data_IF_948077087156
#
_entry.id   IF_948077087156
#
_cell.length_a   1.000
_cell.length_b   1.000
_cell.length_c   1.000
_cell.angle_alpha   90.00
_cell.angle_beta   90.00
_cell.angle_gamma   90.00
#
_symmetry.space_group_name_H-M   'P 1'
#
loop_
_entity.id
_entity.type
_entity.pdbx_description
1 polymer ?
#
# COMPACT_ATOMS: atom_id res chain seq x y z
N UNK A 1 9.05 -21.84 9.68
CA UNK A 1 9.63 -22.55 7.90
C UNK A 1 11.15 -22.73 7.83
N UNK A 2 10.79 -23.83 6.80
CA UNK A 2 12.61 -24.04 6.93
C UNK A 2 12.94 -23.19 5.87
N UNK A 3 14.74 -23.19 5.80
CA UNK A 3 15.34 -22.42 4.31
C UNK A 3 16.25 -23.26 4.08
N UNK A 4 16.65 -23.61 3.17
CA UNK A 4 18.03 -24.45 2.72
C UNK A 4 19.35 -23.60 3.35
N UNK A 5 20.60 -23.70 3.96
CA UNK A 5 21.60 -23.48 4.61
C UNK A 5 22.31 -22.55 4.02
N UNK A 6 22.44 -22.90 2.53
CA UNK A 6 23.06 -21.89 1.28
C UNK A 6 22.55 -20.74 0.93
N UNK A 7 21.17 -20.57 1.63
CA UNK A 7 20.23 -19.58 1.00
C UNK A 7 20.30 -18.54 2.08
N UNK A 8 21.00 -18.33 3.38
CA UNK A 8 21.12 -17.54 4.13
C UNK A 8 22.25 -17.24 4.05
N UNK A 9 23.34 -16.44 4.59
CA UNK A 9 24.83 -15.66 4.76
C UNK A 9 25.28 -16.56 6.41
N UNK A 10 26.21 -17.38 6.32
CA UNK A 10 26.52 -17.83 7.87
C UNK A 10 26.87 -16.50 8.75
N UNK A 11 27.28 -15.71 8.27
CA UNK A 11 27.43 -14.25 9.60
C UNK A 11 26.15 -13.72 9.59
N UNK A 12 25.67 -13.40 10.75
CA UNK A 12 24.70 -12.52 11.70
C UNK A 12 24.21 -12.03 10.92
N UNK A 13 24.87 -10.29 10.61
CA UNK A 13 24.89 -9.32 10.23
C UNK A 13 24.69 -9.51 8.90
N UNK A 14 25.36 -9.85 7.88
CA UNK A 14 24.65 -10.32 6.60
C UNK A 14 23.27 -11.04 6.76
N UNK A 15 23.23 -11.83 7.54
CA UNK A 15 21.66 -12.64 6.98
C UNK A 15 21.26 -11.93 7.87
N UNK A 16 20.77 -11.16 9.20
CA UNK A 16 19.78 -9.81 9.05
C UNK A 16 19.18 -9.06 8.34
N UNK A 17 20.59 -8.54 7.26
CA UNK A 17 20.44 -7.84 6.22
C UNK A 17 19.75 -8.34 5.07
N UNK A 18 20.01 -9.59 4.74
CA UNK A 18 19.24 -10.53 3.79
C UNK A 18 17.71 -10.81 4.07
N UNK A 19 17.36 -11.14 5.28
CA UNK A 19 16.44 -11.17 5.75
C UNK A 19 15.37 -10.16 5.82
N UNK A 20 15.91 -8.41 6.55
CA UNK A 20 15.17 -7.70 6.28
C UNK A 20 14.72 -6.97 4.82
N UNK A 21 15.76 -7.32 4.13
CA UNK A 21 15.76 -7.02 2.30
C UNK A 21 14.52 -7.95 1.90
N UNK A 22 14.25 -9.17 2.26
CA UNK A 22 13.56 -9.98 1.83
C UNK A 22 12.01 -9.78 2.61
N UNK A 23 11.54 -9.79 3.59
CA UNK A 23 10.75 -9.41 4.46
C UNK A 23 10.51 -8.07 5.07
N UNK A 24 10.65 -7.23 3.69
CA UNK A 24 10.34 -5.82 4.34
C UNK A 24 9.61 -5.27 5.73
N UNK A 25 8.29 -5.75 5.90
CA UNK A 25 7.42 -5.57 6.81
C UNK A 25 7.00 -6.25 7.93
N UNK A 26 7.88 -7.40 8.00
CA UNK A 26 7.98 -8.30 9.58
C UNK A 26 9.64 -8.36 9.47
N UNK A 27 9.78 -8.64 11.19
CA UNK A 27 10.78 -8.84 11.79
C UNK A 27 11.29 -10.98 11.36
N UNK A 28 12.31 -10.87 10.89
CA UNK A 28 12.54 -12.41 10.10
C UNK A 28 13.89 -12.53 11.60
N UNK A 29 14.06 -13.78 12.17
CA UNK A 29 15.29 -14.45 13.02
C UNK A 29 14.97 -15.85 12.20
N UNK A 30 15.95 -16.31 12.29
CA UNK A 30 16.52 -17.21 11.93
C UNK A 30 17.63 -18.25 12.59
N UNK A 31 17.14 -19.67 13.21
CA UNK A 31 17.66 -20.23 13.87
C UNK A 31 18.35 -21.77 13.32
N UNK A 32 19.89 -21.99 13.50
CA UNK A 32 20.69 -23.15 12.94
C UNK A 32 19.79 -24.48 13.47
N UNK A 33 19.71 -25.31 12.34
CA UNK A 33 18.67 -26.84 12.89
C UNK A 33 19.56 -27.61 11.50
N UNK A 34 19.84 -28.69 12.31
CA UNK A 34 20.02 -29.74 11.22
C UNK A 34 19.74 -29.78 9.66
N UNK A 35 18.61 -29.53 9.47
CA UNK A 35 17.56 -29.10 8.09
C UNK A 35 18.04 -28.13 6.92
N UNK A 36 18.60 -27.09 7.82
CA UNK A 36 19.01 -25.68 7.71
C UNK A 36 18.55 -24.65 8.38
N UNK A 37 17.99 -23.31 7.83
CA UNK A 37 17.38 -22.42 8.68
C UNK A 37 15.71 -21.98 9.41
N UNK A 38 15.93 -22.27 10.70
CA UNK A 38 14.49 -22.33 10.83
C UNK A 38 13.83 -20.57 11.30
N UNK A 39 12.95 -20.33 9.71
CA UNK A 39 12.44 -19.09 10.21
C UNK A 39 11.27 -18.75 11.41
N UNK A 40 11.40 -17.54 11.99
CA UNK A 40 10.05 -17.81 12.63
C UNK A 40 10.09 -15.80 12.18
N UNK A 41 8.64 -15.41 11.85
CA UNK A 41 8.36 -14.09 11.10
C UNK A 41 7.54 -14.00 12.49
N UNK A 42 7.62 -12.21 12.61
CA UNK A 42 6.49 -11.40 13.46
C UNK A 42 6.40 -9.74 12.80
N UNK A 43 5.48 -9.44 13.56
CA UNK A 43 5.11 -8.57 13.12
C UNK A 43 6.20 -7.18 14.13
N UNK A 44 6.75 -6.05 13.73
CA UNK A 44 7.37 -5.05 14.51
C UNK A 44 6.70 -5.45 15.98
N UNK A 45 6.93 -5.46 17.35
CA UNK A 45 6.59 -4.70 18.30
C UNK A 45 7.82 -3.78 18.66
N UNK A 46 8.56 -3.71 18.07
CA UNK A 46 10.06 -2.97 18.89
C UNK A 46 10.08 -1.35 18.84
N UNK A 47 10.37 -0.63 19.93
CA UNK A 47 10.07 0.68 20.03
C UNK A 47 10.92 1.55 18.73
N UNK A 48 12.30 0.95 18.53
CA UNK A 48 13.32 1.84 17.82
C UNK A 48 13.24 1.22 16.26
N UNK A 49 11.93 0.84 16.21
CA UNK A 49 11.71 -0.37 14.40
C UNK A 49 10.80 1.18 13.61
N UNK A 50 10.22 2.12 14.21
CA UNK A 50 9.08 3.00 14.33
C UNK A 50 9.80 4.17 15.32
N UNK A 51 10.57 5.15 14.19
CA UNK A 51 11.53 6.61 14.30
C UNK A 51 10.45 7.58 14.82
N UNK A 52 9.39 6.94 14.72
CA UNK A 52 8.25 8.49 15.48
C UNK A 52 8.07 8.46 16.50
N UNK A 53 8.51 9.66 17.31
CA UNK A 53 8.39 9.78 18.87
C UNK A 53 7.23 10.20 19.02
N UNK A 54 5.99 10.67 18.42
CA UNK A 54 4.67 10.66 18.56
C UNK A 54 4.07 9.32 18.67
N UNK A 55 4.25 8.51 17.80
CA UNK A 55 3.81 7.22 17.95
C UNK A 55 2.79 6.98 18.97
N UNK A 56 3.04 6.63 20.27
CA UNK A 56 2.41 6.18 20.89
C UNK A 56 1.13 7.11 21.21
N UNK A 57 0.97 8.79 21.39
CA UNK A 57 -0.26 9.11 21.25
C UNK A 57 -1.49 8.90 19.96
N UNK A 58 -0.49 8.84 18.67
CA UNK A 58 -1.41 8.29 17.53
C UNK A 58 -1.70 6.71 17.85
N UNK A 59 -1.44 6.26 18.34
CA UNK A 59 -2.03 4.57 18.73
C UNK A 59 -3.46 4.55 19.89
N UNK A 60 -2.80 5.78 20.52
CA UNK A 60 -4.35 5.81 21.30
C UNK A 60 -4.99 6.29 20.78
N UNK A 61 -4.75 7.24 20.05
CA UNK A 61 -5.94 7.94 19.04
C UNK A 61 -6.70 6.93 18.23
N UNK A 62 -5.82 5.74 17.95
CA UNK A 62 -6.47 4.83 17.26
C UNK A 62 -7.00 3.64 18.00
N UNK A 63 -7.15 4.23 19.34
CA UNK A 63 -8.29 3.27 20.47
C UNK A 63 -6.98 1.93 20.51
N UNK A 64 -6.17 2.56 21.55
CA UNK A 64 -5.22 2.00 22.30
C UNK A 64 -4.61 0.64 21.68
N UNK A 65 -4.00 0.55 20.29
CA UNK A 65 -3.40 -0.42 19.46
C UNK A 65 -1.98 -0.72 20.11
N UNK A 66 -1.52 -1.72 20.37
CA UNK A 66 -0.18 -1.97 20.50
C UNK A 66 0.62 -2.07 19.27
N UNK A 67 1.93 -1.92 19.57
CA UNK A 67 3.28 -1.63 18.08
C UNK A 67 3.03 -2.81 17.41
N UNK A 68 2.90 -3.93 17.70
CA UNK A 68 2.93 -5.37 17.93
C UNK A 68 1.25 -5.62 16.47
N UNK A 69 0.40 -4.93 17.10
CA UNK A 69 -0.85 -5.08 16.46
C UNK A 69 -0.94 -3.75 15.08
N UNK A 70 -0.45 -2.83 14.91
CA UNK A 70 -0.22 -2.03 14.31
C UNK A 70 -0.84 -2.65 12.72
N UNK A 71 0.19 -3.59 12.06
CA UNK A 71 -0.18 -4.15 10.80
C UNK A 71 -1.08 -4.92 10.75
N UNK A 72 -1.97 -5.14 11.94
CA UNK A 72 -3.81 -5.28 11.40
C UNK A 72 -4.73 -4.59 11.92
N UNK A 73 -4.36 -3.42 12.19
CA UNK A 73 -5.16 -2.03 13.09
C UNK A 73 -6.12 -1.73 11.69
N UNK A 74 -7.05 -2.01 11.84
CA UNK A 74 -8.25 -1.43 10.36
C UNK A 74 -9.51 -0.91 11.38
N UNK A 75 -10.62 -0.14 10.62
CA UNK A 75 -11.29 0.32 10.93
C UNK A 75 -12.51 0.73 9.36
N UNK A 76 -13.21 0.01 9.21
CA UNK A 76 -14.22 0.42 8.45
C UNK A 76 -15.63 0.87 9.07
N UNK A 77 -16.13 1.48 7.74
CA UNK A 77 -17.35 2.51 8.25
C UNK A 77 -17.65 2.56 6.81
N UNK A 78 -18.80 2.18 6.39
CA UNK A 78 -19.62 1.85 5.12
C UNK A 78 -18.29 1.60 4.07
N UNK A 79 -18.35 2.76 3.04
CA UNK A 79 -17.46 2.49 2.15
C UNK A 79 -15.94 2.63 2.37
N UNK A 80 -15.11 3.56 3.96
CA UNK A 80 -14.20 3.83 4.34
C UNK A 80 -13.37 3.25 4.59
N UNK A 81 -12.10 2.13 4.26
CA UNK A 81 -11.04 1.92 5.15
C UNK A 81 -10.42 2.71 5.45
N UNK A 82 -10.51 2.77 7.17
CA UNK A 82 -9.10 3.74 7.59
C UNK A 82 -7.92 2.26 8.02
N UNK A 83 -6.85 2.31 7.57
CA UNK A 83 -5.72 1.23 8.32
C UNK A 83 -4.51 1.78 8.67
N UNK A 84 -3.89 1.64 8.99
CA UNK A 84 -2.39 1.86 9.50
C UNK A 84 -1.17 1.49 7.99
N UNK A 85 -1.55 0.02 8.50
CA UNK A 85 -0.30 -0.79 7.21
C UNK A 85 -1.40 -0.70 5.65
N UNK A 86 -0.80 -0.05 4.72
CA UNK A 86 -1.23 0.46 3.83
C UNK A 86 -1.47 -1.28 3.04
N UNK A 87 -0.97 -1.88 3.06
CA UNK A 87 -1.13 -3.47 2.72
C UNK A 87 -2.83 -3.99 2.82
N UNK A 88 -3.59 -3.37 3.35
CA UNK A 88 -4.87 -3.46 3.35
C UNK A 88 -6.04 -2.96 2.59
N UNK A 89 -5.37 -1.97 2.03
CA UNK A 89 -5.84 -1.47 0.56
C UNK A 89 -6.44 -2.60 -0.40
N UNK A 90 -5.42 -3.75 -0.37
CA UNK A 90 -5.69 -4.67 -1.44
C UNK A 90 -7.01 -5.85 -0.50
N UNK A 91 -7.24 -5.88 0.73
CA UNK A 91 -8.38 -6.50 0.91
C UNK A 91 -9.94 -5.62 1.31
N UNK A 92 -9.46 -3.95 0.92
CA UNK A 92 -10.77 -3.67 0.49
C UNK A 92 -11.35 -3.96 -1.03
N UNK A 93 -10.24 -3.43 -1.60
CA UNK A 93 -10.38 -3.77 -3.16
C UNK A 93 -11.00 -5.53 -3.18
N UNK A 94 -10.46 -6.23 -2.75
CA UNK A 94 -11.05 -7.30 -2.62
C UNK A 94 -12.60 -7.70 -2.36
N UNK A 95 -12.67 -6.51 -1.25
CA UNK A 95 -14.42 -7.13 -0.95
C UNK A 95 -15.47 -6.29 -1.61
N UNK A 96 -14.74 -5.41 -2.39
CA UNK A 96 -15.03 -4.33 -2.82
C UNK A 96 -15.12 -5.06 -4.40
N UNK A 97 -14.04 -5.84 -5.26
CA UNK A 97 -14.80 -7.29 -5.96
C UNK A 97 -15.74 -8.01 -6.06
N UNK A 98 -15.59 -9.04 -4.92
CA UNK A 98 -16.30 -9.99 -3.98
C UNK A 98 -17.75 -9.36 -4.06
N UNK A 99 -18.19 -8.24 -4.25
CA UNK A 99 -19.85 -7.53 -4.74
C UNK A 99 -20.15 -7.30 -5.50
N UNK A 100 -19.81 -7.75 -6.46
CA UNK A 100 -19.63 -6.99 -7.88
C UNK A 100 -20.40 -8.40 -8.72
N UNK A 101 -21.40 -8.69 -9.54
CA UNK A 101 -21.77 -9.73 -9.93
C UNK A 101 -20.84 -10.19 -11.67
N UNK A 102 -20.78 -9.28 -12.41
CA UNK A 102 -19.81 -9.25 -13.13
C UNK A 102 -18.40 -9.66 -12.93
N UNK A 103 -17.98 -10.65 -13.57
CA UNK A 103 -16.01 -10.66 -13.05
C UNK A 103 -15.14 -10.02 -14.14
N UNK A 104 -16.45 -9.27 -15.10
CA UNK A 104 -15.38 -8.21 -15.95
C UNK A 104 -15.70 -7.22 -15.32
N UNK A 105 -14.70 -6.58 -14.89
CA UNK A 105 -14.69 -5.41 -13.97
C UNK A 105 -14.33 -4.39 -15.09
N UNK A 106 -15.35 -3.63 -15.02
CA UNK A 106 -15.11 -2.86 -16.43
C UNK A 106 -14.11 -1.67 -16.12
N UNK A 107 -13.84 -0.74 -17.00
CA UNK A 107 -12.80 0.00 -16.86
C UNK A 107 -13.21 0.73 -15.71
N UNK A 108 -11.92 0.31 -14.34
CA UNK A 108 -11.83 0.92 -12.77
C UNK A 108 -10.93 1.80 -12.85
N UNK A 109 -11.50 2.95 -12.57
CA UNK A 109 -10.48 4.29 -12.33
C UNK A 109 -9.79 4.21 -10.71
N UNK A 110 -8.68 4.04 -10.65
CA UNK A 110 -8.03 4.16 -8.83
C UNK A 110 -7.44 5.17 -9.05
N UNK A 111 -7.80 6.13 -8.00
CA UNK A 111 -7.13 7.49 -7.41
C UNK A 111 -6.04 6.84 -6.54
N UNK A 112 -4.99 7.30 -6.95
CA UNK A 112 -3.84 6.98 -5.82
C UNK A 112 -3.27 7.84 -5.49
N UNK A 113 -3.39 8.50 -4.09
CA UNK A 113 -2.74 9.47 -3.68
C UNK A 113 -1.83 9.14 -2.52
N UNK A 114 -0.36 9.23 -3.00
CA UNK A 114 0.83 8.22 -2.49
C UNK A 114 2.44 8.97 -2.94
N UNK A 115 2.86 9.11 -2.05
CA UNK A 115 4.09 9.31 -2.61
C UNK A 115 4.84 7.86 -3.06
N UNK A 116 4.65 6.76 -3.74
CA UNK A 116 4.89 5.39 -3.86
C UNK A 116 3.86 4.80 -4.84
N UNK A 117 4.76 3.93 -5.31
CA UNK A 117 4.24 3.60 -6.90
C UNK A 117 3.56 1.67 -6.32
N UNK A 118 4.07 1.39 -5.09
CA UNK A 118 3.60 0.11 -4.12
C UNK A 118 3.36 -1.13 -5.22
N UNK A 119 3.98 -1.41 -6.26
CA UNK A 119 4.44 -2.35 -7.30
C UNK A 119 5.32 -3.16 -7.14
N UNK A 120 5.96 -3.00 -6.45
CA UNK A 120 6.75 -4.72 -6.02
C UNK A 120 6.27 -5.41 -6.19
N UNK A 121 6.88 -7.10 -6.37
CA UNK A 121 6.87 -8.28 -6.37
C UNK A 121 6.13 -8.70 -4.92
N UNK A 122 5.07 -9.33 -4.80
CA UNK A 122 4.29 -9.64 -3.73
C UNK A 122 5.17 -11.41 -3.33
N UNK A 123 5.34 -11.65 -2.07
CA UNK A 123 5.73 -13.44 -2.20
C UNK A 123 5.19 -14.19 -2.02
N UNK A 124 3.95 -13.78 -3.13
CA UNK A 124 3.02 -14.83 -4.02
C UNK A 124 3.77 -15.74 -5.17
N UNK A 125 3.30 -16.95 -5.24
CA UNK A 125 4.18 -17.17 -6.22
C UNK A 125 3.20 -18.51 -7.09
N UNK A 126 3.38 -18.78 -8.58
CA UNK A 126 2.49 -19.57 -9.61
C UNK A 126 2.18 -18.71 -11.09
N UNK A 127 1.96 -18.98 -11.93
CA UNK A 127 1.15 -18.04 -13.17
C UNK A 127 -0.39 -18.13 -13.16
N UNK A 128 -0.84 -17.18 -12.44
CA UNK A 128 -2.20 -16.53 -12.66
C UNK A 128 -2.67 -17.47 -11.19
N UNK A 129 -3.89 -16.42 -11.18
CA UNK A 129 -5.04 -16.60 -10.01
C UNK A 129 -5.53 -18.08 -9.85
N UNK A 130 -5.64 -18.60 -9.04
CA UNK A 130 -5.50 -18.61 -7.45
C UNK A 130 -3.92 -18.15 -7.45
N UNK A 131 -3.43 -17.42 -6.48
CA UNK A 131 -1.82 -17.61 -6.31
C UNK A 131 -1.52 -18.17 -5.33
N UNK A 132 -0.23 -18.99 -4.73
CA UNK A 132 0.27 -19.57 -3.42
C UNK A 132 1.08 -18.59 -2.84
N UNK A 133 0.75 -18.73 -1.63
CA UNK A 133 1.49 -17.20 -0.07
C UNK A 133 2.62 -18.52 0.18
N UNK A 134 3.73 -17.72 -0.70
CA UNK A 134 5.06 -18.48 -0.45
C UNK A 134 5.63 -18.40 1.09
N UNK A 135 4.91 -18.02 2.12
CA UNK A 135 5.35 -17.88 3.13
C UNK A 135 4.39 -18.93 3.96
N UNK A 136 2.71 -18.49 4.02
CA UNK A 136 1.70 -19.81 5.05
C UNK A 136 1.49 -20.70 4.11
N UNK A 137 1.66 -20.97 2.46
CA UNK A 137 1.49 -22.66 1.71
C UNK A 137 -0.22 -22.11 1.63
N UNK A 138 -1.00 -21.48 1.43
CA UNK A 138 -2.23 -21.19 1.60
C UNK A 138 -2.53 -20.71 0.17
N UNK A 139 -3.88 -20.81 -0.59
CA UNK A 139 -4.20 -19.92 -1.50
C UNK A 139 -4.49 -18.71 -1.72
N UNK A 140 -4.18 -17.98 -2.55
CA UNK A 140 -4.52 -16.06 -2.63
C UNK A 140 -5.19 -16.03 -3.45
N UNK A 141 -6.68 -15.37 -3.08
CA UNK A 141 -7.57 -15.09 -4.75
C UNK A 141 -8.25 -14.04 -4.48
N UNK A 142 -8.50 -13.16 -5.16
CA UNK A 142 -8.64 -11.75 -5.28
C UNK A 142 -10.09 -11.41 -5.30
N UNK A 143 -10.67 -12.81 -5.29
CA UNK A 143 -12.20 -12.63 -5.26
C UNK A 143 -12.74 -13.59 -3.78
N UNK A 144 -11.77 -13.88 -3.02
CA UNK A 144 -12.03 -14.20 -1.90
C UNK A 144 -11.08 -13.49 -0.92
N UNK A 145 -12.07 -12.56 -0.30
CA UNK A 145 -11.59 -11.44 0.78
C UNK A 145 -10.58 -12.22 1.84
N UNK A 146 -11.36 -13.20 2.36
CA UNK A 146 -10.66 -13.91 3.96
C UNK A 146 -9.43 -14.61 3.18
N UNK A 147 -8.80 -14.97 1.99
CA UNK A 147 -7.15 -15.57 1.26
C UNK A 147 -6.21 -14.09 1.07
N UNK A 148 -6.89 -13.08 0.86
CA UNK A 148 -6.06 -12.00 0.68
C UNK A 148 -5.99 -11.17 1.85
N UNK A 149 -6.52 -11.07 3.14
CA UNK A 149 -6.71 -11.29 4.47
C UNK A 149 -5.37 -11.99 5.01
N UNK A 150 -5.46 -13.02 4.73
CA UNK A 150 -4.89 -14.21 5.20
C UNK A 150 -3.39 -14.16 4.67
N UNK A 151 -3.06 -13.68 3.69
CA UNK A 151 -1.76 -13.20 2.47
C UNK A 151 -0.80 -12.25 3.18
N UNK A 152 -1.90 -10.94 3.50
CA UNK A 152 -1.11 -9.64 4.22
C UNK A 152 -0.93 -10.16 5.31
N UNK A 153 -1.51 -11.00 6.13
CA UNK A 153 -1.32 -11.30 8.22
C UNK A 153 0.18 -12.40 7.79
N UNK A 154 0.23 -12.84 6.85
CA UNK A 154 1.32 -13.77 6.70
C UNK A 154 2.62 -12.54 5.99
N UNK A 155 2.69 -11.55 5.34
CA UNK A 155 3.51 -10.62 5.17
C UNK A 155 3.94 -11.47 3.68
N UNK A 156 3.16 -12.03 3.22
CA UNK A 156 3.25 -12.73 1.43
C UNK A 156 2.65 -11.05 0.77
N UNK A 157 1.62 -10.61 1.11
CA UNK A 157 1.86 -8.98 0.76
C UNK A 157 1.69 -7.84 1.70
N UNK A 158 2.89 -7.10 1.11
CA UNK A 158 3.19 -6.00 2.03
C UNK A 158 2.90 -4.47 1.42
N UNK A 159 3.29 -3.61 1.90
CA UNK A 159 2.69 -2.28 1.83
C UNK A 159 2.77 -1.90 0.31
N UNK A 160 4.56 -2.10 0.29
CA UNK A 160 5.43 -1.38 -1.50
C UNK A 160 4.31 -3.17 -2.55
N UNK A 161 3.76 -3.50 -2.03
CA UNK A 161 3.19 -4.74 -3.11
C UNK A 161 1.69 -4.97 -3.63
N UNK A 162 0.41 -4.01 -2.35
CA UNK A 162 -0.35 -4.94 -2.60
C UNK A 162 -0.92 -4.57 -4.15
N UNK A 163 -0.60 -3.56 -4.91
CA UNK A 163 -1.26 -2.55 -5.99
C UNK A 163 -0.94 -3.91 -7.38
N UNK A 164 -0.04 -4.79 -7.19
CA UNK A 164 0.69 -5.41 -8.24
C UNK A 164 -0.53 -6.58 -8.28
N UNK A 165 -1.12 -7.38 -6.99
CA UNK A 165 -2.07 -8.34 -7.68
C UNK A 165 -3.31 -7.72 -8.04
N UNK A 166 -4.11 -6.82 -7.58
CA UNK A 166 -5.32 -6.17 -8.27
C UNK A 166 -4.94 -5.82 -9.68
N UNK A 167 -3.83 -5.40 -9.95
CA UNK A 167 -3.69 -4.81 -11.11
C UNK A 167 -3.43 -6.13 -12.39
N UNK A 168 -2.90 -6.95 -12.08
CA UNK A 168 -2.65 -8.52 -12.62
C UNK A 168 -4.08 -9.07 -12.96
N UNK A 169 -5.11 -9.12 -12.11
CA UNK A 169 -6.68 -9.77 -11.63
C UNK A 169 -7.56 -8.59 -12.58
N UNK A 170 -7.54 -7.27 -12.52
CA UNK A 170 -7.97 -5.99 -13.27
C UNK A 170 -6.73 -5.45 -14.01
N UNK A 171 -6.67 -6.15 -15.12
CA UNK A 171 -5.79 -5.39 -16.68
C UNK A 171 -6.30 -4.36 -17.11
N UNK A 172 -7.23 -3.94 -17.05
CA UNK A 172 -7.49 -2.87 -17.66
C UNK A 172 -8.30 -1.75 -16.68
N UNK A 173 -7.85 -1.93 -14.79
CA UNK A 173 -8.04 -0.73 -14.39
C UNK A 173 -7.23 0.50 -15.00
N UNK A 174 -7.41 1.79 -14.97
CA UNK A 174 -6.73 2.76 -14.84
C UNK A 174 -6.07 2.93 -13.88
N UNK A 175 -4.88 3.60 -13.59
CA UNK A 175 -4.09 4.22 -12.33
C UNK A 175 -3.96 5.66 -12.48
N UNK A 176 -4.59 6.69 -11.80
CA UNK A 176 -4.16 7.77 -11.51
C UNK A 176 -3.54 8.32 -10.30
N UNK A 177 -1.96 8.32 -10.13
CA UNK A 177 -1.28 8.55 -9.52
C UNK A 177 -1.07 9.86 -8.96
N UNK A 178 -1.51 10.37 -8.05
CA UNK A 178 -1.12 11.88 -7.93
C UNK A 178 0.13 11.50 -6.73
N UNK A 179 1.28 12.53 -7.04
CA UNK A 179 2.68 11.66 -6.40
C UNK A 179 3.42 13.25 -6.34
N UNK A 180 4.60 13.31 -5.71
CA UNK A 180 4.84 15.07 -5.64
C UNK A 180 6.32 14.85 -5.26
N UNK A 181 6.83 16.41 -5.78
CA UNK A 181 8.57 16.30 -5.44
C UNK A 181 8.88 15.74 -4.32
N UNK A 182 10.33 15.24 -4.27
CA UNK A 182 11.25 14.86 -5.23
C UNK A 182 11.20 13.71 -6.08
N UNK A 183 9.68 12.91 -5.75
CA UNK A 183 9.69 11.51 -6.55
C UNK A 183 8.84 11.27 -7.42
N UNK A 184 7.76 12.77 -7.85
CA UNK A 184 7.31 12.98 -9.04
C UNK A 184 7.00 14.81 -9.26
N UNK A 185 7.79 14.61 -10.61
CA UNK A 185 8.18 16.48 -11.09
C UNK A 185 7.51 16.51 -12.06
N UNK A 186 6.71 15.77 -12.70
CA UNK A 186 6.26 15.95 -14.00
C UNK A 186 4.99 14.38 -14.26
N UNK A 187 3.99 15.35 -15.33
CA UNK A 187 3.14 13.98 -15.35
C UNK A 187 3.86 13.35 -16.55
N UNK A 188 3.81 11.77 -16.47
CA UNK A 188 4.47 10.60 -16.95
C UNK A 188 3.31 9.71 -17.45
N UNK A 189 3.16 9.14 -18.39
CA UNK A 189 2.11 8.14 -18.77
C UNK A 189 2.66 6.65 -19.27
N UNK A 190 2.51 6.03 -18.65
CA UNK A 190 2.90 4.35 -18.12
C UNK A 190 1.71 3.32 -19.13
N UNK A 191 2.08 2.09 -19.62
CA UNK A 191 1.06 1.00 -19.82
C UNK A 191 1.84 0.26 -18.37
N UNK A 192 1.12 -0.73 -18.03
CA UNK A 192 1.37 -1.43 -16.95
C UNK A 192 1.93 -2.63 -17.62
N UNK A 193 2.76 -3.82 -17.53
CA UNK A 193 3.29 -5.14 -18.00
C UNK A 193 3.22 -6.04 -17.23
N UNK A 194 2.40 -6.87 -17.47
CA UNK A 194 2.83 -7.95 -16.39
C UNK A 194 4.33 -8.72 -16.68
N UNK A 195 4.94 -9.12 -15.47
CA UNK A 195 6.33 -9.64 -15.83
C UNK A 195 6.43 -10.70 -14.55
N UNK A 196 7.71 -11.47 -14.20
CA UNK A 196 7.77 -12.45 -13.19
C UNK A 196 8.98 -12.23 -12.59
N UNK A 197 9.00 -12.25 -11.49
CA UNK A 197 10.34 -12.25 -10.45
C UNK A 197 10.54 -13.63 -9.80
N UNK A 198 11.93 -14.33 -9.91
CA UNK A 198 12.31 -14.98 -9.42
C UNK A 198 11.97 -14.76 -7.75
N UNK A 199 11.26 -15.78 -6.86
CA UNK A 199 11.76 -16.15 -5.87
C UNK A 199 12.91 -16.34 -5.27
N UNK A 200 13.93 -15.78 -4.71
CA UNK A 200 15.27 -16.19 -4.20
C UNK A 200 15.59 -17.45 -2.67
N UNK A 201 14.40 -16.97 -2.23
CA UNK A 201 14.32 -17.49 -0.61
C UNK A 201 14.10 -18.76 0.07
N UNK A 202 12.52 -18.13 -0.44
CA UNK A 202 11.40 -19.23 -0.28
C UNK A 202 11.23 -20.67 -0.78
N UNK A 203 11.30 -20.36 -2.35
CA UNK A 203 11.01 -21.28 -3.43
C UNK A 203 11.92 -20.76 -3.90
N UNK A 204 12.99 -21.09 -4.36
CA UNK A 204 13.76 -20.08 -5.45
C UNK A 204 13.64 -20.94 -6.73
N UNK A 205 13.75 -20.17 -7.86
CA UNK A 205 12.99 -20.31 -9.15
C UNK A 205 11.31 -20.25 -9.26
N UNK A 206 10.63 -20.09 -8.24
CA UNK A 206 9.34 -20.21 -8.36
C UNK A 206 8.83 -18.62 -8.40
N UNK A 207 8.31 -18.34 -9.61
CA UNK A 207 7.88 -17.26 -10.37
C UNK A 207 7.03 -16.49 -9.46
N UNK A 208 7.30 -15.19 -8.86
CA UNK A 208 6.41 -14.30 -8.11
C UNK A 208 5.95 -13.40 -8.73
N UNK A 209 4.36 -12.71 -9.09
CA UNK A 209 3.61 -11.87 -9.72
C UNK A 209 4.88 -10.90 -9.62
N UNK A 210 4.95 -9.97 -11.20
CA UNK A 210 5.31 -8.37 -10.93
C UNK A 210 4.72 -7.35 -12.52
N UNK A 211 4.83 -6.18 -11.87
CA UNK A 211 4.77 -5.43 -12.76
C UNK A 211 5.57 -4.65 -13.23
N UNK A 212 5.59 -4.14 -14.63
CA UNK A 212 6.92 -3.22 -15.28
C UNK A 212 6.03 -2.44 -15.96
N UNK A 213 6.17 -0.53 -15.23
CA UNK A 213 5.75 0.27 -16.06
C UNK A 213 6.55 0.64 -17.28
N UNK A 214 5.95 0.29 -18.77
CA UNK A 214 6.36 0.56 -19.47
C UNK A 214 6.26 2.04 -20.50
N UNK A 215 6.83 3.29 -20.21
CA UNK A 215 6.88 4.89 -20.97
C UNK A 215 5.61 4.51 -22.18
N UNK A 216 4.12 5.62 -22.18
CA UNK A 216 4.15 5.30 -23.22
C UNK A 216 3.51 6.42 -23.46
N UNK A 217 2.99 6.77 -25.09
CA UNK A 217 2.71 8.62 -25.60
C UNK A 217 1.30 8.91 -24.17
N UNK A 218 1.38 10.03 -24.24
CA UNK A 218 0.42 10.93 -23.63
C UNK A 218 -0.88 10.36 -23.86
N UNK A 219 -1.65 10.32 -22.49
CA UNK A 219 -3.29 9.70 -22.73
C UNK A 219 -3.17 8.99 -21.80
N UNK A 220 -4.58 8.70 -21.77
CA UNK A 220 -5.30 8.27 -20.18
C UNK A 220 -6.12 7.08 -20.36
N UNK A 221 -6.45 6.08 -19.97
CA UNK A 221 -7.62 5.27 -19.85
C UNK A 221 -7.49 4.23 -19.68
N UNK A 222 -7.77 2.82 -20.01
CA UNK A 222 -7.75 1.27 -19.64
C UNK A 222 -6.28 0.80 -19.78
N UNK A 223 -6.00 0.13 -18.70
CA UNK A 223 -4.67 -0.48 -19.06
C UNK A 223 -3.28 0.49 -18.30
N UNK A 224 -3.50 1.64 -17.90
CA UNK A 224 -2.66 2.88 -18.47
C UNK A 224 -2.45 3.39 -16.77
N UNK A 225 -1.49 3.29 -16.35
CA UNK A 225 -0.73 4.34 -15.30
C UNK A 225 -0.09 5.70 -15.67
N UNK A 226 -1.01 6.57 -14.75
CA UNK A 226 -0.79 7.73 -14.87
C UNK A 226 0.30 8.41 -14.10
N UNK A 227 1.41 8.91 -13.71
CA UNK A 227 1.93 9.77 -12.28
C UNK A 227 2.34 11.26 -12.87
N UNK A 228 1.72 11.84 -11.77
CA UNK A 228 1.79 13.34 -12.06
C UNK A 228 1.72 14.14 -10.89
N UNK A 229 2.28 15.36 -10.73
CA UNK A 229 2.35 15.95 -9.40
C UNK A 229 0.84 17.34 -9.39
N UNK A 230 -0.03 17.08 -10.62
CA UNK A 230 -0.91 18.30 -11.01
C UNK A 230 -1.85 17.59 -10.80
N UNK A 231 -2.72 18.02 -10.06
CA UNK A 231 -4.32 17.44 -9.68
C UNK A 231 -5.08 18.13 -10.34
N UNK A 232 -4.99 19.00 -11.76
CA UNK A 232 -6.02 18.79 -12.94
C UNK A 232 -5.38 18.09 -13.54
N UNK A 233 -4.22 17.40 -14.09
CA UNK A 233 -3.54 15.94 -15.02
C UNK A 233 -4.34 15.29 -14.39
N UNK A 234 -3.92 14.93 -13.07
CA UNK A 234 -4.49 13.48 -12.08
C UNK A 234 -5.90 13.38 -12.10
N UNK A 235 -6.65 14.30 -12.42
CA UNK A 235 -8.47 14.18 -12.52
C UNK A 235 -8.93 14.50 -14.12
N UNK A 236 -7.31 14.78 -15.21
CA UNK A 236 -8.35 14.50 -16.30
C UNK A 236 -8.98 14.23 -17.21
N UNK A 237 -9.79 13.85 -17.85
CA UNK A 237 -10.92 13.32 -18.72
C UNK A 237 -11.04 11.59 -17.91
N UNK A 238 -11.64 11.78 -16.72
CA UNK A 238 -12.47 10.62 -15.81
C UNK A 238 -13.90 10.42 -16.38
N UNK A 239 -13.93 9.76 -17.18
CA UNK A 239 -15.31 9.54 -18.00
C UNK A 239 -16.38 8.35 -17.40
N UNK A 240 -17.39 7.91 -16.70
CA UNK A 240 -18.12 6.82 -16.38
C UNK A 240 -16.86 5.76 -15.12
N UNK A 241 -17.31 4.50 -14.99
CA UNK A 241 -17.22 3.54 -14.27
C UNK A 241 -16.79 4.00 -12.92
N UNK A 242 -16.74 2.76 -12.13
CA UNK A 242 -16.24 3.17 -10.82
C UNK A 242 -15.01 3.72 -10.08
N UNK A 243 -15.20 4.28 -9.39
CA UNK A 243 -13.93 5.18 -8.91
C UNK A 243 -13.56 4.35 -7.20
N UNK A 244 -12.22 4.15 -7.32
CA UNK A 244 -11.47 3.95 -6.12
C UNK A 244 -10.57 4.70 -5.84
N UNK A 245 -11.04 4.83 -4.50
CA UNK A 245 -9.39 5.95 -4.02
C UNK A 245 -9.25 5.69 -3.12
N UNK A 246 -7.69 5.33 -3.13
CA UNK A 246 -6.17 4.78 -2.07
C UNK A 246 -5.78 6.19 -1.85
N UNK A 247 -5.84 6.41 -0.46
CA UNK A 247 -4.70 7.42 0.10
C UNK A 247 -3.94 7.58 0.87
N UNK A 248 -2.83 7.25 0.62
CA UNK A 248 -1.41 7.12 1.76
C UNK A 248 -1.15 8.39 2.06
N UNK A 249 -1.22 8.44 3.40
CA UNK A 249 -0.93 9.81 4.22
C UNK A 249 0.32 10.85 3.99
N UNK A 250 1.23 9.73 3.65
CA UNK A 250 2.87 9.83 3.50
C UNK A 250 2.93 10.62 2.03
N UNK A 251 1.91 10.54 1.15
CA UNK A 251 1.68 11.71 0.22
C UNK A 251 1.72 13.52 0.78
N UNK A 252 0.95 13.65 1.92
CA UNK A 252 0.91 15.06 2.60
C UNK A 252 1.94 15.06 3.60
N UNK A 253 3.01 14.36 4.03
CA UNK A 253 4.23 14.50 4.84
C UNK A 253 4.80 12.89 4.71
N UNK A 254 6.04 13.01 4.71
CA UNK A 254 6.52 11.95 4.15
C UNK A 254 7.84 12.06 5.04
N UNK A 255 7.85 12.43 6.29
CA UNK A 255 8.97 13.10 7.30
C UNK A 255 10.34 12.17 7.45
N UNK A 256 9.96 10.83 8.11
CA UNK A 256 10.61 9.63 8.11
C UNK A 256 10.84 9.09 7.06
N UNK A 257 10.21 8.45 6.07
CA UNK A 257 10.08 7.79 4.66
C UNK A 257 11.15 6.55 5.00
N UNK A 258 10.50 5.80 6.28
CA UNK A 258 10.52 4.77 6.75
C UNK A 258 12.41 4.66 7.33
N UNK A 259 12.93 5.53 7.20
CA UNK A 259 14.55 5.70 7.66
C UNK A 259 14.64 5.92 9.24
N UNK A 260 15.94 5.92 9.54
CA UNK A 260 16.01 6.54 10.97
C UNK A 260 17.10 7.67 10.87
N UNK A 261 16.97 7.47 9.52
CA UNK A 261 18.62 8.37 9.62
C UNK A 261 17.55 9.83 8.74
N UNK A 262 16.41 10.27 8.75
CA UNK A 262 15.83 10.91 8.67
C UNK A 262 15.99 12.05 8.46
N UNK A 263 16.90 12.62 9.98
CA UNK A 263 16.87 14.09 10.23
C UNK A 263 18.14 14.52 9.17
N UNK A 264 18.74 14.08 8.76
CA UNK A 264 20.01 14.15 7.19
C UNK A 264 20.01 14.09 6.36
N UNK A 265 18.19 14.17 5.67
CA UNK A 265 17.81 14.32 3.94
C UNK A 265 17.78 15.55 3.85
N UNK A 266 18.60 16.01 2.53
CA UNK A 266 18.13 16.91 1.97
C UNK A 266 17.28 17.74 1.67
N UNK A 267 16.47 16.23 0.72
CA UNK A 267 15.21 16.88 0.16
C UNK A 267 14.14 16.10 1.49
N UNK A 268 13.77 16.64 2.37
CA UNK A 268 12.76 16.39 3.50
C UNK A 268 11.52 16.72 3.09
N UNK A 269 10.47 15.71 3.08
CA UNK A 269 8.93 16.34 2.82
C UNK A 269 8.39 16.26 4.87
N UNK A 270 8.71 17.27 5.01
CA UNK A 270 8.24 17.97 6.15
C UNK A 270 7.82 19.18 6.24
N UNK A 271 6.36 19.27 5.96
CA UNK A 271 6.39 20.16 5.41
C UNK A 271 4.96 20.83 6.97
N UNK A 272 5.05 22.18 7.11
CA UNK A 272 4.38 22.60 8.33
C UNK A 272 3.00 21.75 8.58
N UNK A 273 2.28 22.31 9.55
CA UNK A 273 0.95 21.70 9.73
C UNK A 273 -0.49 22.21 8.73
N UNK A 274 -0.39 23.62 8.51
CA UNK A 274 -1.09 24.34 7.64
C UNK A 274 -1.04 23.72 6.15
N UNK A 275 0.47 23.65 5.56
CA UNK A 275 0.21 23.17 4.49
C UNK A 275 0.30 21.46 3.80
N UNK A 276 -0.13 20.75 5.32
CA UNK A 276 -0.43 19.77 5.37
C UNK A 276 -2.01 19.98 4.96
N UNK A 277 -2.71 20.33 6.06
CA UNK A 277 -3.97 20.65 5.72
C UNK A 277 -4.38 21.65 4.25
N UNK A 278 -3.89 22.27 3.51
CA UNK A 278 -4.14 22.87 2.38
C UNK A 278 -3.84 22.32 1.28
N UNK A 279 -2.97 21.44 1.43
CA UNK A 279 -2.99 19.76 0.51
C UNK A 279 -4.25 18.73 0.47
N UNK A 280 -4.66 18.62 1.52
CA UNK A 280 -5.78 17.89 1.50
C UNK A 280 -7.10 18.64 1.14
N UNK A 281 -6.93 19.80 1.22
CA UNK A 281 -7.92 20.70 1.00
C UNK A 281 -8.52 20.70 -0.22
N UNK A 282 -7.02 20.72 -0.94
CA UNK A 282 -6.77 20.73 -2.72
C UNK A 282 -7.33 19.42 -3.36
N UNK A 283 -6.53 18.28 -2.60
CA UNK A 283 -7.18 17.28 -3.27
C UNK A 283 -8.85 16.87 -2.87
N UNK A 284 -9.18 17.52 -1.94
CA UNK A 284 -10.87 16.83 -1.67
C UNK A 284 -11.15 18.15 -2.64
N UNK A 285 -11.00 19.34 -2.74
CA UNK A 285 -11.95 20.55 -3.28
C UNK A 285 -11.72 19.82 -4.82
N UNK A 286 -10.61 19.85 -5.40
CA UNK A 286 -10.68 18.82 -6.83
C UNK A 286 -11.60 18.19 -7.02
N UNK A 287 -11.84 16.96 -6.36
CA UNK A 287 -12.38 15.98 -6.29
C UNK A 287 -14.23 16.24 -6.14
N UNK A 288 -14.58 17.06 -5.30
CA UNK A 288 -15.89 17.67 -5.27
C UNK A 288 -15.98 18.65 -6.45
N UNK A 289 -14.86 19.57 -7.26
CA UNK A 289 -15.13 20.49 -7.79
C UNK A 289 -15.61 20.14 -9.79
N UNK A 290 -14.62 18.63 -9.47
CA UNK A 290 -14.99 17.26 -10.92
C UNK A 290 -16.42 16.31 -10.54
N UNK A 291 -17.02 17.14 -9.06
CA UNK A 291 -18.04 15.87 -9.28
C UNK A 291 -17.35 14.56 -9.01
N UNK A 292 -16.66 13.85 -9.15
CA UNK A 292 -16.27 13.15 -8.58
C UNK A 292 -16.39 12.20 -6.84
N UNK A 293 -16.57 13.09 -6.05
CA UNK A 293 -16.28 12.22 -4.65
C UNK A 293 -17.47 11.72 -4.33
N UNK A 294 -18.58 11.77 -5.14
CA UNK A 294 -19.82 11.39 -4.84
C UNK A 294 -19.87 9.76 -5.76
N UNK A 295 -19.38 9.33 -6.55
CA UNK A 295 -18.47 8.60 -7.38
C UNK A 295 -17.70 7.25 -7.31
N UNK A 296 -16.81 7.80 -6.12
CA UNK A 296 -16.41 6.93 -5.41
C UNK A 296 -17.01 5.97 -4.91
N UNK A 297 -16.45 4.52 -5.25
CA UNK A 297 -17.44 3.32 -4.57
C UNK A 297 -16.71 2.70 -3.15
N UNK A 298 -15.17 3.04 -3.15
CA UNK A 298 -14.21 2.54 -1.85
C UNK A 298 -13.42 3.29 -1.86
N UNK A 299 -12.95 3.66 -0.21
CA UNK A 299 -12.50 5.00 -0.11
C UNK A 299 -11.35 4.40 1.48
N UNK A 300 -9.63 4.03 0.76
CA UNK A 300 -9.19 3.78 1.92
C UNK A 300 -8.02 4.36 2.56
N UNK A 301 -8.02 4.98 3.36
CA UNK A 301 -7.21 6.06 4.21
C UNK A 301 -5.86 5.09 4.91
N UNK A 302 -5.03 4.88 4.31
CA UNK A 302 -3.59 4.68 5.26
C UNK A 302 -2.77 5.19 6.03
N UNK A 303 -2.54 5.09 7.04
CA UNK A 303 -1.73 6.44 8.20
C UNK A 303 0.05 5.86 8.32
N UNK A 304 0.64 5.02 7.10
CA UNK A 304 1.41 4.41 7.46
C UNK A 304 2.37 5.32 8.28
N UNK A 305 2.55 4.43 9.72
CA UNK A 305 3.59 4.65 10.54
C UNK A 305 4.96 4.10 10.37
N UNK A 306 5.82 5.01 10.54
CA UNK A 306 7.06 4.97 10.40
C UNK A 306 7.57 5.82 8.78
N UNK A 307 6.56 6.83 8.30
CA UNK A 307 6.15 7.40 7.03
C UNK A 307 5.42 9.04 7.68
N UNK A 308 4.18 8.37 8.28
CA UNK A 308 3.63 10.65 8.10
C UNK A 308 3.24 10.16 9.71
N UNK A 309 3.47 11.54 10.22
CA UNK A 309 3.87 11.46 11.63
C UNK A 309 2.80 11.35 12.32
N UNK A 310 2.62 10.62 13.59
CA UNK A 310 1.15 10.16 14.49
C UNK A 310 0.53 11.80 15.05
N UNK A 311 1.60 12.83 15.28
CA UNK A 311 0.74 13.64 15.48
C UNK A 311 -0.07 14.37 14.35
N UNK A 312 -0.31 14.49 13.46
CA UNK A 312 -0.96 14.34 12.21
C UNK A 312 -2.55 13.44 12.08
N UNK A 313 -2.56 12.60 12.44
CA UNK A 313 -3.35 11.66 11.84
C UNK A 313 -4.65 12.13 12.25
N UNK A 314 -4.74 12.16 13.69
CA UNK A 314 -6.78 13.17 14.36
C UNK A 314 -7.12 14.09 13.31
N UNK A 315 -6.09 15.19 12.72
CA UNK A 315 -6.83 15.91 12.04
C UNK A 315 -6.78 16.14 10.89
N UNK A 316 -6.13 15.21 10.07
CA UNK A 316 -5.71 15.04 8.82
C UNK A 316 -7.05 14.17 8.30
N UNK A 317 -6.91 13.06 9.48
CA UNK A 317 -8.70 12.07 9.11
C UNK A 317 -9.58 12.71 9.12
N UNK A 318 -9.74 14.10 9.86
CA UNK A 318 -11.01 14.69 9.85
C UNK A 318 -11.23 15.32 8.93
N UNK A 319 -10.20 16.00 8.59
CA UNK A 319 -10.08 16.84 7.17
C UNK A 319 -10.54 16.04 6.36
N UNK A 320 -9.70 14.77 6.04
CA UNK A 320 -9.79 14.55 4.54
C UNK A 320 -11.40 13.75 4.78
N UNK A 321 -12.40 13.05 6.15
CA UNK A 321 -13.24 12.80 5.70
C UNK A 321 -14.10 13.50 5.91
N UNK A 322 -14.35 14.70 6.75
CA UNK A 322 -15.42 15.85 6.33
C UNK A 322 -15.65 16.39 4.85
N UNK A 323 -14.30 16.74 4.06
CA UNK A 323 -13.88 16.64 3.02
C UNK A 323 -14.85 16.30 2.12
N UNK A 324 -14.08 14.39 2.22
CA UNK A 324 -15.03 13.85 1.08
C UNK A 324 -16.58 13.35 1.66
N UNK A 325 -17.05 14.01 2.56
CA UNK A 325 -18.71 13.48 2.64
C UNK A 325 -18.91 12.39 3.60
N UNK A 326 -17.48 12.04 4.08
CA UNK A 326 -17.68 10.69 5.09
C UNK A 326 -18.02 10.28 6.20
N UNK A 327 -18.34 11.32 6.57
CA UNK A 327 -18.98 11.56 8.53
C UNK A 327 -20.07 11.74 8.66
N UNK A 328 -21.11 11.82 7.72
CA UNK A 328 -22.44 12.19 7.45
C UNK A 328 -22.98 10.88 7.91
N UNK A 329 -22.40 9.83 8.63
CA UNK A 329 -22.85 8.03 9.10
C UNK A 329 -22.65 8.21 10.13
N UNK A 330 -21.94 9.63 10.89
CA UNK A 330 -22.22 9.50 12.54
C UNK A 330 -23.29 10.44 13.74
N UNK A 331 -24.00 10.55 12.36
CA UNK A 331 -25.60 11.60 12.99
C UNK A 331 -26.79 11.28 13.18
N UNK A 332 -26.96 9.45 12.75
CA UNK A 332 -27.96 8.91 12.84
C UNK A 332 -28.14 7.86 13.85
#
# INVERSE_FOLDING_TARGET
MMVATERLPADPIQRHAALRNYFCDKDASAVRTPEGWALALSWPGDPDRHVDPGLDAGLRWWGDVRREDMATARRRTSRLLRTLYDSWTLASWSEWLARRPDRTAGLVTILHVDDHRDLGSPRLGGKGTPWLDLISERTCDLHEPSSVAAAIESGAIGMGSFMTPFLLDVPQAEVRHLCQPPKGKRTEDYLFRPTDVPDTLLAPGTLRPGIELVPAEPGTGPGRWRTTPSVDDWLADIDGGPILLHVDMDYFCNRYDGDSDWGDRELRLDPPPEMIDHKIDEVVGALDAKGLAGRIEDVVIAFSPGFFPAEHWGRADERLTQGLGLDAERRG
#
